data_IF_635535675230
#
_entry.id   IF_635535675230
#
_cell.length_a   1.000
_cell.length_b   1.000
_cell.length_c   1.000
_cell.angle_alpha   90.00
_cell.angle_beta   90.00
_cell.angle_gamma   90.00
#
_symmetry.space_group_name_H-M   'P 1'
#
loop_
_entity.id
_entity.type
_entity.pdbx_description
1 polymer ?
#
# COMPACT_ATOMS: atom_id res chain seq x y z
N UNK A 1 -32.44 8.30 50.82
CA UNK A 1 -32.73 9.07 49.41
C UNK A 1 -33.05 7.84 47.99
N UNK A 2 -33.59 8.10 47.86
CA UNK A 2 -34.10 7.22 45.96
C UNK A 2 -32.62 7.38 44.86
N UNK A 3 -32.23 6.82 44.52
CA UNK A 3 -31.16 7.43 43.39
C UNK A 3 -32.14 7.19 41.79
N UNK A 4 -32.43 8.43 41.18
CA UNK A 4 -33.18 8.81 40.04
C UNK A 4 -33.07 7.84 39.06
N UNK A 5 -34.22 7.17 38.78
CA UNK A 5 -34.35 6.25 37.49
C UNK A 5 -33.52 6.71 36.50
N UNK A 6 -33.00 5.85 35.97
CA UNK A 6 -32.60 6.49 34.08
C UNK A 6 -34.26 6.65 33.41
N UNK A 7 -33.45 7.51 32.35
CA UNK A 7 -34.37 8.21 31.53
C UNK A 7 -35.21 6.83 30.63
N UNK A 8 -36.25 6.30 30.25
CA UNK A 8 -37.02 5.60 29.14
C UNK A 8 -36.19 6.04 28.03
N UNK A 9 -35.46 4.94 27.48
CA UNK A 9 -34.98 4.73 26.03
C UNK A 9 -35.84 5.44 25.12
N UNK A 10 -36.01 6.63 24.15
CA UNK A 10 -37.18 6.80 23.40
C UNK A 10 -37.26 5.45 22.45
N UNK A 11 -38.38 5.32 22.04
CA UNK A 11 -38.76 4.19 21.31
C UNK A 11 -38.25 4.99 19.59
N UNK A 12 -37.33 3.66 19.23
CA UNK A 12 -37.29 4.49 17.84
C UNK A 12 -37.94 4.74 17.18
N UNK A 13 -38.46 5.96 16.62
CA UNK A 13 -39.20 6.67 15.55
C UNK A 13 -39.20 5.89 14.11
N UNK A 14 -40.45 5.64 13.90
CA UNK A 14 -40.86 5.18 12.26
C UNK A 14 -40.29 5.63 11.08
N UNK A 15 -39.65 7.04 11.10
CA UNK A 15 -39.09 7.79 10.48
C UNK A 15 -37.80 8.17 10.71
N UNK A 16 -37.19 7.67 12.14
CA UNK A 16 -35.98 7.81 12.39
C UNK A 16 -35.24 6.50 11.34
N UNK A 17 -34.25 7.27 9.91
CA UNK A 17 -33.33 6.04 9.64
C UNK A 17 -32.58 4.98 10.06
N UNK A 18 -33.09 3.91 9.84
CA UNK A 18 -32.34 3.07 10.49
C UNK A 18 -30.67 2.97 10.91
N UNK A 19 -30.71 3.00 12.43
CA UNK A 19 -29.08 3.18 12.69
C UNK A 19 -27.97 2.68 12.07
N UNK A 20 -28.50 1.14 11.25
CA UNK A 20 -27.28 0.74 10.21
C UNK A 20 -27.51 1.39 9.11
N UNK A 21 -28.28 2.87 8.57
CA UNK A 21 -27.94 3.56 7.45
C UNK A 21 -27.14 4.70 7.62
N UNK A 22 -26.81 5.00 9.11
CA UNK A 22 -25.73 6.03 9.72
C UNK A 22 -24.25 5.05 9.71
N UNK A 23 -24.20 4.50 9.46
CA UNK A 23 -23.16 3.36 9.88
C UNK A 23 -22.12 2.90 8.65
N UNK A 24 -23.11 3.45 6.98
CA UNK A 24 -22.51 3.28 5.97
C UNK A 24 -21.81 4.69 5.52
N UNK A 25 -21.53 5.88 6.65
CA UNK A 25 -20.31 6.30 6.47
C UNK A 25 -19.13 6.16 6.93
N UNK A 26 -18.71 5.11 7.76
CA UNK A 26 -18.30 4.58 8.29
C UNK A 26 -17.11 3.67 7.30
N UNK A 27 -17.55 3.21 6.53
CA UNK A 27 -16.91 2.29 5.46
C UNK A 27 -16.05 2.82 4.49
N UNK A 28 -16.14 4.27 4.44
CA UNK A 28 -15.04 4.71 3.57
C UNK A 28 -13.93 6.07 3.90
N UNK A 29 -13.89 6.10 5.50
CA UNK A 29 -13.10 7.29 6.03
C UNK A 29 -11.41 7.04 5.77
N UNK A 30 -11.40 8.47 5.38
CA UNK A 30 -9.51 8.63 5.49
C UNK A 30 -8.63 7.69 6.13
N UNK A 31 -8.42 7.69 7.49
CA UNK A 31 -7.99 6.77 8.08
C UNK A 31 -7.88 5.21 7.57
N UNK A 32 -9.19 4.70 6.93
CA UNK A 32 -9.30 3.19 6.52
C UNK A 32 -8.36 3.29 5.22
N UNK A 33 -8.48 3.89 4.18
CA UNK A 33 -7.44 3.89 3.30
C UNK A 33 -6.30 4.54 3.22
N UNK A 34 -5.94 5.48 4.12
CA UNK A 34 -4.58 5.77 4.70
C UNK A 34 -4.03 4.32 5.72
N UNK A 35 -4.76 3.94 6.35
CA UNK A 35 -3.95 2.40 7.03
C UNK A 35 -3.74 1.30 5.76
N UNK A 36 -4.88 1.36 4.36
CA UNK A 36 -4.70 0.52 3.73
C UNK A 36 -3.21 0.49 2.81
N UNK A 37 -3.25 1.41 2.59
CA UNK A 37 -2.01 2.20 1.71
C UNK A 37 -1.51 1.80 2.67
N UNK A 38 -0.74 2.41 3.81
CA UNK A 38 0.30 2.23 4.49
C UNK A 38 0.84 0.53 4.94
N UNK A 39 -0.15 0.03 5.10
CA UNK A 39 -0.30 -1.90 4.80
C UNK A 39 0.44 -2.26 3.74
N UNK A 40 -0.27 -1.79 2.49
CA UNK A 40 0.36 -2.24 0.86
C UNK A 40 1.84 -1.65 0.87
N UNK A 41 2.04 -0.38 2.00
CA UNK A 41 3.99 -0.07 1.20
C UNK A 41 4.62 -0.96 1.72
N UNK A 42 3.98 -1.63 3.43
CA UNK A 42 5.12 -2.84 4.00
C UNK A 42 4.86 -3.56 3.26
N UNK A 43 3.87 -4.26 3.05
CA UNK A 43 4.27 -5.37 2.13
C UNK A 43 4.84 -5.45 0.68
N UNK A 44 5.00 -3.99 0.12
CA UNK A 44 5.84 -3.85 -1.01
C UNK A 44 7.24 -3.72 -0.70
N UNK A 45 7.92 -2.90 0.38
CA UNK A 45 8.90 -3.38 1.05
C UNK A 45 9.33 -5.01 1.67
N UNK A 46 8.53 -5.66 2.18
CA UNK A 46 9.28 -6.84 2.36
C UNK A 46 9.13 -7.75 1.03
N UNK A 47 8.95 -7.54 -0.38
CA UNK A 47 9.31 -7.95 -1.14
C UNK A 47 10.18 -7.64 -2.13
N UNK A 48 11.08 -6.52 -1.44
CA UNK A 48 12.31 -5.51 -1.69
C UNK A 48 13.14 -5.90 -1.03
N UNK A 49 13.02 -6.51 -0.03
CA UNK A 49 13.84 -7.08 1.30
C UNK A 49 14.09 -8.70 1.24
N UNK A 50 13.57 -9.29 -0.08
CA UNK A 50 13.53 -10.72 0.24
C UNK A 50 15.27 -10.69 0.10
N UNK A 51 16.00 -11.79 0.55
CA UNK A 51 17.20 -12.28 0.46
C UNK A 51 17.48 -12.89 -0.65
N UNK A 52 17.36 -12.56 -1.63
CA UNK A 52 18.07 -13.81 -3.03
C UNK A 52 19.49 -13.95 -3.33
N UNK A 53 20.10 -12.74 -2.85
CA UNK A 53 21.84 -13.08 -2.80
C UNK A 53 21.99 -14.31 -2.04
N UNK A 54 21.28 -14.87 -1.23
CA UNK A 54 21.77 -16.09 -0.36
C UNK A 54 21.67 -17.30 -1.44
N UNK A 55 20.77 -17.25 -2.41
CA UNK A 55 20.22 -18.41 -3.56
C UNK A 55 20.68 -18.18 -4.67
N UNK A 56 21.90 -17.30 -5.00
CA UNK A 56 22.65 -16.98 -6.12
C UNK A 56 23.42 -18.75 -6.65
N UNK A 57 23.88 -18.62 -7.64
CA UNK A 57 24.22 -20.00 -8.38
C UNK A 57 25.79 -19.55 -8.01
N UNK A 58 26.67 -20.82 -7.56
CA UNK A 58 28.14 -20.50 -7.22
C UNK A 58 28.34 -21.20 -8.06
N UNK A 59 29.83 -20.67 -8.96
CA UNK A 59 30.38 -21.40 -9.98
C UNK A 59 31.20 -22.47 -9.04
N UNK A 60 31.43 -22.92 -7.74
CA UNK A 60 32.21 -23.46 -6.85
C UNK A 60 31.42 -25.21 -6.81
N UNK A 61 30.00 -24.92 -7.20
CA UNK A 61 29.15 -25.98 -7.21
C UNK A 61 29.05 -26.85 -8.85
N UNK A 62 29.47 -26.32 -9.92
CA UNK A 62 29.56 -26.77 -11.03
C UNK A 62 31.27 -26.93 -11.45
N UNK A 63 31.37 -27.92 -12.23
CA UNK A 63 32.71 -28.34 -13.27
C UNK A 63 32.92 -27.76 -14.86
N UNK A 64 32.98 -26.11 -14.60
CA UNK A 64 33.18 -25.78 -15.94
C UNK A 64 34.06 -26.20 -17.10
N UNK A 65 35.01 -27.35 -16.93
CA UNK A 65 35.28 -27.56 -17.84
C UNK A 65 34.44 -28.94 -18.58
N UNK A 66 33.43 -29.24 -18.00
CA UNK A 66 32.63 -30.07 -18.66
C UNK A 66 31.30 -29.35 -19.29
N UNK A 67 31.22 -29.06 -20.65
CA UNK A 67 30.05 -28.30 -21.44
C UNK A 67 28.90 -28.08 -20.79
N UNK A 68 28.19 -29.41 -20.31
CA UNK A 68 27.07 -29.42 -19.42
C UNK A 68 26.81 -29.24 -18.69
N UNK A 69 27.95 -29.40 -17.70
CA UNK A 69 27.60 -28.82 -16.91
C UNK A 69 27.76 -26.81 -16.43
N UNK A 70 28.61 -26.43 -17.51
CA UNK A 70 28.78 -24.91 -18.03
C UNK A 70 27.38 -24.24 -18.43
N UNK A 71 26.72 -25.21 -19.48
CA UNK A 71 25.50 -24.74 -19.63
C UNK A 71 24.57 -24.63 -18.56
N UNK A 72 24.68 -25.99 -17.16
CA UNK A 72 23.77 -25.82 -16.49
C UNK A 72 23.88 -24.27 -15.75
N UNK A 73 25.02 -23.94 -15.39
CA UNK A 73 25.41 -23.02 -14.50
C UNK A 73 24.66 -21.56 -14.97
N UNK A 74 25.36 -21.27 -16.52
CA UNK A 74 24.11 -20.47 -17.34
C UNK A 74 22.72 -20.32 -17.28
N UNK A 75 22.06 -21.26 -17.19
CA UNK A 75 20.99 -21.44 -17.39
C UNK A 75 19.94 -21.20 -15.52
N UNK A 76 21.06 -21.85 -14.37
CA UNK A 76 20.54 -21.58 -13.55
C UNK A 76 20.89 -19.95 -12.96
N UNK A 77 21.43 -19.10 -13.77
CA UNK A 77 22.42 -17.83 -13.74
C UNK A 77 21.14 -17.28 -14.28
N UNK A 78 20.51 -17.20 -15.93
CA UNK A 78 19.87 -16.20 -16.34
C UNK A 78 18.28 -16.52 -15.99
N UNK A 79 18.01 -17.81 -15.07
CA UNK A 79 16.69 -18.22 -14.14
C UNK A 79 16.68 -17.06 -12.70
N UNK A 80 18.05 -17.50 -12.08
CA UNK A 80 18.50 -16.34 -11.11
C UNK A 80 18.16 -15.06 -11.05
N UNK A 81 18.73 -14.42 -12.17
CA UNK A 81 18.39 -12.87 -12.86
C UNK A 81 16.79 -12.55 -12.95
N UNK A 82 16.66 -13.52 -14.02
CA UNK A 82 14.59 -13.68 -13.77
C UNK A 82 13.91 -13.43 -12.76
N UNK A 83 14.10 -13.97 -11.35
CA UNK A 83 13.70 -14.18 -10.26
C UNK A 83 14.01 -12.68 -9.59
N UNK A 84 14.86 -12.38 -9.88
CA UNK A 84 15.53 -11.15 -9.14
C UNK A 84 14.67 -9.85 -9.61
N UNK A 85 14.36 -9.84 -11.04
CA UNK A 85 13.65 -9.31 -11.98
C UNK A 85 11.94 -9.08 -11.51
N UNK A 86 11.56 -10.34 -11.45
CA UNK A 86 10.67 -10.44 -11.18
C UNK A 86 9.78 -9.74 -9.43
N UNK A 87 10.58 -10.23 -8.51
CA UNK A 87 10.38 -9.76 -7.38
C UNK A 87 11.07 -7.82 -6.81
N UNK A 88 11.46 -7.46 -8.07
CA UNK A 88 12.11 -6.10 -8.33
C UNK A 88 10.43 -4.92 -8.88
N UNK A 89 10.25 -5.94 -9.93
CA UNK A 89 8.81 -6.00 -10.32
C UNK A 89 7.89 -5.70 -9.44
N UNK A 90 7.70 -6.82 -8.95
CA UNK A 90 6.47 -7.00 -7.95
C UNK A 90 6.39 -5.89 -6.89
N UNK A 91 7.52 -5.08 -6.51
CA UNK A 91 7.45 -4.50 -5.44
C UNK A 91 7.34 -3.68 -5.54
N UNK A 92 8.11 -2.88 -7.09
CA UNK A 92 7.69 -1.57 -7.67
C UNK A 92 6.61 -1.33 -8.20
N UNK A 93 5.18 -2.34 -8.68
CA UNK A 93 4.09 -2.36 -8.72
C UNK A 93 3.10 -2.26 -7.44
N UNK A 94 3.93 -3.02 -6.70
CA UNK A 94 3.12 -3.11 -5.48
C UNK A 94 3.21 -1.45 -4.55
N UNK A 95 4.36 -1.02 -4.14
CA UNK A 95 4.63 0.20 -4.14
C UNK A 95 4.18 1.72 -4.97
N UNK A 96 3.95 1.86 -6.34
CA UNK A 96 3.21 2.56 -7.17
C UNK A 96 1.74 2.23 -6.71
N UNK A 97 1.52 1.27 -6.35
CA UNK A 97 -0.38 1.29 -6.63
C UNK A 97 -0.58 1.53 -5.09
N UNK A 98 0.44 1.36 -4.07
CA UNK A 98 0.09 1.65 -2.40
C UNK A 98 0.20 3.39 -2.60
N UNK A 99 1.24 4.01 -2.82
CA UNK A 99 1.38 5.60 -3.17
C UNK A 99 0.11 6.38 -3.95
N UNK A 100 -0.37 5.51 -4.77
CA UNK A 100 -1.66 5.84 -5.80
C UNK A 100 -2.76 6.13 -4.79
N UNK A 101 -3.17 4.83 -3.97
CA UNK A 101 -4.24 4.72 -3.16
C UNK A 101 -4.05 6.02 -2.10
N UNK A 102 -2.80 5.86 -1.57
CA UNK A 102 -2.65 6.69 -0.48
C UNK A 102 -2.88 8.27 -0.90
N UNK A 103 -2.58 9.25 -2.71
CA UNK A 103 -2.49 10.32 -2.83
C UNK A 103 -3.78 10.06 -3.09
N UNK A 104 -4.88 9.31 -3.65
CA UNK A 104 -6.14 9.18 -3.86
C UNK A 104 -7.12 9.52 -2.11
N UNK A 105 -6.47 9.06 -1.53
CA UNK A 105 -7.28 9.30 0.32
C UNK A 105 -7.14 10.73 0.12
N UNK A 106 -5.96 11.35 0.28
CA UNK A 106 -5.76 12.44 0.59
C UNK A 106 -6.59 13.83 -0.09
N UNK A 107 -6.78 13.65 -1.79
CA UNK A 107 -7.28 14.04 -2.60
C UNK A 107 -8.57 14.48 -2.28
N UNK A 108 -9.48 13.15 -1.47
CA UNK A 108 -10.87 12.63 -1.75
C UNK A 108 -11.18 13.65 -0.42
N UNK A 109 -10.40 13.36 0.92
CA UNK A 109 -10.32 13.82 2.31
C UNK A 109 -10.43 15.80 2.06
N UNK A 110 -9.43 16.11 1.06
CA UNK A 110 -9.18 17.23 0.78
C UNK A 110 -10.73 18.04 0.00
N UNK A 111 -11.49 17.14 -0.74
CA UNK A 111 -12.93 17.73 -1.21
C UNK A 111 -14.22 17.27 -0.67
N UNK A 112 -13.84 16.44 0.15
CA UNK A 112 -14.96 15.96 0.87
C UNK A 112 -15.44 16.47 2.29
N UNK A 113 -14.56 16.95 3.13
CA UNK A 113 -14.54 17.55 4.06
C UNK A 113 -14.90 19.17 3.98
N UNK A 114 -16.65 19.03 4.32
CA UNK A 114 -16.98 20.65 3.83
C UNK A 114 -16.90 21.09 5.20
N UNK A 115 -16.19 20.63 6.61
CA UNK A 115 -15.78 21.39 7.76
C UNK A 115 -14.40 22.10 8.17
N UNK A 116 -13.43 21.40 6.83
CA UNK A 116 -12.08 21.58 7.22
C UNK A 116 -12.03 23.16 7.01
N UNK A 117 -10.62 23.84 7.62
CA UNK A 117 -10.09 25.08 7.43
C UNK A 117 -9.20 25.14 5.71
N UNK A 118 -9.64 26.13 5.14
CA UNK A 118 -8.89 25.95 3.71
C UNK A 118 -7.22 25.64 3.64
N UNK A 119 -6.35 26.09 5.19
CA UNK A 119 -5.56 25.43 4.67
C UNK A 119 -5.21 24.07 4.75
N UNK A 120 -5.92 23.56 5.65
CA UNK A 120 -5.71 22.23 5.67
C UNK A 120 -5.93 21.39 4.36
N UNK A 121 -7.14 21.88 3.66
CA UNK A 121 -7.31 21.33 2.67
C UNK A 121 -6.23 21.65 1.84
N UNK A 122 -5.47 22.64 1.53
CA UNK A 122 -4.33 22.94 0.46
C UNK A 122 -3.49 21.95 0.85
N UNK A 123 -3.00 21.86 2.37
CA UNK A 123 -1.78 20.83 3.06
C UNK A 123 -2.14 19.12 2.46
N UNK A 124 -3.49 18.61 2.37
CA UNK A 124 -3.64 17.23 1.92
C UNK A 124 -3.45 17.25 0.63
N UNK A 125 -3.69 18.35 -0.62
CA UNK A 125 -3.79 18.28 -1.77
C UNK A 125 -2.39 17.64 -1.85
N UNK A 126 -1.15 19.18 -1.51
CA UNK A 126 0.34 19.54 -1.43
C UNK A 126 0.88 17.79 -1.31
N UNK A 127 0.47 17.45 -0.35
CA UNK A 127 0.30 15.87 0.41
C UNK A 127 0.52 14.89 -0.28
N UNK A 128 -1.08 14.82 -1.24
CA UNK A 128 -1.28 14.34 -2.08
C UNK A 128 -0.33 13.97 -3.57
N UNK A 129 -0.17 15.59 -3.55
CA UNK A 129 0.90 15.96 -5.23
C UNK A 129 2.26 15.54 -4.64
N UNK A 130 2.68 15.59 -3.80
CA UNK A 130 4.25 15.06 -3.01
C UNK A 130 4.33 13.31 -3.43
N UNK A 131 3.51 12.62 -3.08
CA UNK A 131 3.52 11.35 -2.80
C UNK A 131 3.23 10.85 -4.46
N UNK A 132 2.56 11.58 -5.38
CA UNK A 132 2.52 10.89 -6.78
C UNK A 132 4.02 11.51 -7.59
N UNK A 133 4.27 12.26 -7.35
CA UNK A 133 5.11 12.76 -7.99
C UNK A 133 6.51 11.91 -6.95
N UNK A 134 7.09 11.33 -6.02
CA UNK A 134 7.47 10.48 -5.30
C UNK A 134 7.41 9.06 -6.63
N UNK A 135 6.00 8.77 -6.99
CA UNK A 135 6.31 7.73 -7.81
C UNK A 135 7.12 7.80 -9.46
N UNK A 136 6.85 9.16 -9.63
CA UNK A 136 7.04 9.26 -11.22
C UNK A 136 8.66 9.86 -10.73
N UNK A 137 9.60 10.69 -9.84
CA UNK A 137 11.02 10.43 -9.64
C UNK A 137 11.49 9.04 -8.94
N UNK A 138 10.87 7.98 -8.57
CA UNK A 138 11.34 7.12 -8.58
C UNK A 138 11.50 6.18 -9.87
N UNK A 139 10.61 6.32 -10.53
CA UNK A 139 10.56 5.58 -11.84
C UNK A 139 12.12 6.35 -13.00
N UNK A 140 12.34 7.56 -12.53
CA UNK A 140 13.25 8.11 -13.90
C UNK A 140 14.59 7.94 -12.97
N UNK A 141 15.02 7.38 -11.37
CA UNK A 141 16.33 6.44 -11.13
C UNK A 141 16.50 5.13 -11.30
N UNK A 142 15.25 4.72 -12.39
CA UNK A 142 15.51 3.46 -12.70
C UNK A 142 16.11 3.45 -14.19
N UNK A 143 16.80 4.14 -14.65
CA UNK A 143 17.33 4.45 -15.59
C UNK A 143 18.36 5.11 -16.08
#
# INVERSE_FOLDING_TARGET
MQAPMPPPQAAASPYQPPASSMTKGSMYSFQKWLMIGAALLVFATVFSQFPLASSEPSIADYDLTDEKESEQYLDDMDSFEGQVALFGAMATILQAGALTMLGYAFFREAQEDQGQHVAVRITMILAGIVLVTSIVGRSFSLF
#
